data_IF_226404527384
#
_entry.id   IF_226404527384
#
_cell.length_a   1.000
_cell.length_b   1.000
_cell.length_c   1.000
_cell.angle_alpha   90.00
_cell.angle_beta   90.00
_cell.angle_gamma   90.00
#
_symmetry.space_group_name_H-M   'P 1'
#
loop_
_entity.id
_entity.type
_entity.pdbx_description
1 polymer ?
#
# COMPACT_ATOMS: atom_id res chain seq x y z
N UNK A 1 -34.88 5.08 -14.27
CA UNK A 1 -33.53 4.43 -15.00
C UNK A 1 -32.95 4.04 -14.04
N UNK A 2 -33.22 1.93 -14.14
CA UNK A 2 -32.38 0.99 -13.66
C UNK A 2 -31.00 1.22 -13.68
N UNK A 3 -30.04 1.04 -12.13
CA UNK A 3 -28.34 0.76 -12.54
C UNK A 3 -28.31 -0.42 -12.63
N UNK A 4 -28.17 -1.24 -13.38
CA UNK A 4 -27.65 -2.74 -14.25
C UNK A 4 -26.74 -3.40 -13.09
N UNK A 5 -26.57 -4.02 -12.38
CA UNK A 5 -25.45 -4.60 -11.67
C UNK A 5 -24.94 -5.74 -12.53
N UNK A 6 -23.76 -5.33 -12.87
CA UNK A 6 -23.36 -6.28 -13.37
C UNK A 6 -23.08 -7.43 -12.25
N UNK A 7 -23.45 -8.29 -12.16
CA UNK A 7 -23.19 -9.87 -11.21
C UNK A 7 -22.20 -10.33 -12.10
N UNK A 8 -20.76 -10.11 -11.89
CA UNK A 8 -19.15 -10.55 -12.02
C UNK A 8 -19.63 -12.13 -11.95
N UNK A 9 -19.59 -13.08 -13.40
CA UNK A 9 -19.35 -14.38 -13.59
C UNK A 9 -19.07 -14.62 -12.27
N UNK A 10 -19.46 -16.22 -11.51
CA UNK A 10 -18.48 -16.98 -10.84
C UNK A 10 -16.96 -17.06 -11.10
N UNK A 11 -15.88 -17.09 -10.50
CA UNK A 11 -14.45 -17.24 -11.00
C UNK A 11 -14.73 -18.72 -10.85
N UNK A 12 -15.14 -19.48 -11.72
CA UNK A 12 -14.85 -21.03 -11.36
C UNK A 12 -13.65 -21.51 -10.70
N UNK A 13 -14.16 -22.34 -9.42
CA UNK A 13 -13.20 -23.15 -8.40
C UNK A 13 -12.64 -22.09 -7.47
N UNK A 14 -13.53 -20.86 -7.03
CA UNK A 14 -12.73 -20.33 -5.83
C UNK A 14 -13.41 -20.28 -4.83
N UNK A 15 -14.66 -21.02 -5.08
CA UNK A 15 -15.74 -20.76 -3.67
C UNK A 15 -15.07 -21.97 -3.03
N UNK A 16 -14.27 -22.83 -3.18
CA UNK A 16 -14.08 -24.29 -2.14
C UNK A 16 -12.70 -23.75 -1.71
N UNK A 17 -11.84 -22.65 -2.20
CA UNK A 17 -10.79 -22.44 -1.91
C UNK A 17 -10.87 -21.13 -0.27
N UNK A 18 -9.76 -22.04 0.68
CA UNK A 18 -9.68 -21.06 2.20
C UNK A 18 -8.71 -20.41 1.73
N UNK A 19 -8.12 -19.03 1.23
CA UNK A 19 -7.11 -18.15 1.74
C UNK A 19 -6.71 -18.03 2.95
N UNK A 20 -5.70 -18.35 3.31
CA UNK A 20 -4.97 -17.62 4.61
C UNK A 20 -4.46 -16.36 4.70
N UNK A 21 -4.34 -15.51 3.51
CA UNK A 21 -3.41 -14.14 3.00
C UNK A 21 -4.11 -13.70 2.09
N UNK A 22 -4.49 -12.59 1.98
CA UNK A 22 -4.96 -11.79 0.83
C UNK A 22 -3.98 -10.61 0.46
N UNK A 23 -3.21 -10.13 -0.35
CA UNK A 23 -2.15 -9.49 -0.97
C UNK A 23 -2.64 -8.35 -1.66
N UNK A 24 -2.91 -7.71 -1.66
CA UNK A 24 -3.35 -6.15 -2.60
C UNK A 24 -2.95 -4.99 -2.73
N UNK A 25 -2.98 -4.45 -4.06
CA UNK A 25 -2.08 -3.43 -4.18
C UNK A 25 -3.06 -2.28 -4.04
N UNK A 26 -2.64 -1.35 -3.42
CA UNK A 26 -3.37 -0.26 -2.45
C UNK A 26 -3.91 1.16 -3.65
N UNK A 27 -3.40 1.67 -4.10
CA UNK A 27 -3.44 3.11 -4.80
C UNK A 27 -3.89 2.61 -6.12
N UNK A 28 -4.97 3.26 -6.74
CA UNK A 28 -5.81 2.73 -8.18
C UNK A 28 -6.28 1.18 -8.37
N UNK A 29 -5.83 0.08 -7.53
CA UNK A 29 -6.64 -0.88 -6.93
C UNK A 29 -7.68 -1.21 -5.99
N UNK A 30 -7.40 -1.10 -4.84
CA UNK A 30 -7.94 -0.66 -3.14
C UNK A 30 -8.70 0.49 -3.50
N UNK A 31 -8.34 1.64 -3.78
CA UNK A 31 -8.99 2.49 -3.76
C UNK A 31 -8.41 3.33 -5.10
N UNK A 32 -9.81 4.13 -5.47
CA UNK A 32 -9.39 5.16 -6.75
C UNK A 32 -7.73 6.33 -6.37
N UNK A 33 -7.98 6.45 -5.77
CA UNK A 33 -7.05 7.45 -4.81
C UNK A 33 -7.02 7.95 -3.57
N UNK A 34 -5.59 8.78 -3.18
CA UNK A 34 -5.82 9.11 -1.63
C UNK A 34 -6.64 10.11 -1.15
N UNK A 35 -7.53 10.48 -2.05
CA UNK A 35 -8.73 10.90 -1.56
C UNK A 35 -10.15 10.25 -0.94
N UNK A 36 -10.08 9.09 -1.62
CA UNK A 36 -11.20 8.14 -1.87
C UNK A 36 -11.89 7.74 -0.21
N UNK A 37 -13.21 7.93 -0.47
CA UNK A 37 -13.41 7.10 0.46
C UNK A 37 -13.04 5.56 1.11
N UNK A 38 -13.10 5.22 2.17
CA UNK A 38 -12.31 3.69 2.31
C UNK A 38 -13.06 3.08 3.03
N UNK A 39 -14.68 3.14 3.47
CA UNK A 39 -15.47 3.23 4.46
C UNK A 39 -15.84 0.93 3.82
N UNK A 40 -15.94 1.21 2.87
CA UNK A 40 -16.32 -0.23 2.28
C UNK A 40 -15.09 -1.33 2.23
N UNK A 41 -14.07 -0.67 1.91
CA UNK A 41 -12.52 -1.77 2.12
C UNK A 41 -12.49 -2.01 3.35
N UNK A 42 -12.58 -0.86 3.96
CA UNK A 42 -12.23 -0.83 5.76
C UNK A 42 -13.17 -2.18 5.87
N UNK A 43 -14.57 -2.05 6.26
CA UNK A 43 -15.44 -2.85 6.81
C UNK A 43 -15.23 -4.21 6.35
N UNK A 44 -14.93 -4.74 4.47
CA UNK A 44 -15.10 -5.56 3.81
C UNK A 44 -13.11 -6.19 4.57
N UNK A 45 -12.50 -5.53 4.83
CA UNK A 45 -11.14 -5.95 5.68
C UNK A 45 -11.42 -6.51 7.15
N UNK A 46 -11.82 -5.89 7.68
CA UNK A 46 -12.48 -6.02 8.95
C UNK A 46 -12.86 -7.30 8.89
N UNK A 47 -13.84 -7.72 8.63
CA UNK A 47 -14.93 -9.08 8.25
C UNK A 47 -13.43 -9.84 7.72
N UNK A 48 -12.61 -9.79 6.85
CA UNK A 48 -12.31 -10.68 6.63
C UNK A 48 -10.48 -10.81 7.69
N UNK A 49 -10.36 -9.99 8.43
CA UNK A 49 -9.09 -10.04 9.23
C UNK A 49 -9.78 -10.90 10.50
N UNK A 50 -11.06 -10.26 10.82
CA UNK A 50 -12.07 -10.84 11.87
C UNK A 50 -12.30 -12.32 11.88
N UNK A 51 -12.25 -13.18 10.63
CA UNK A 51 -12.44 -14.51 10.16
C UNK A 51 -10.92 -15.20 10.28
N UNK A 52 -10.11 -14.52 10.54
CA UNK A 52 -8.56 -15.40 10.67
C UNK A 52 -7.33 -15.04 9.41
N UNK A 53 -8.06 -14.40 8.11
CA UNK A 53 -7.85 -14.26 7.05
C UNK A 53 -6.31 -12.93 7.36
N UNK A 54 -5.19 -12.90 6.91
CA UNK A 54 -3.61 -12.09 7.08
C UNK A 54 -4.65 -10.84 5.27
N UNK A 55 -3.88 -9.59 5.44
CA UNK A 55 -4.40 -9.09 4.64
C UNK A 55 -2.47 -7.94 4.60
N UNK A 56 -2.53 -8.11 3.57
CA UNK A 56 -1.02 -7.15 3.32
C UNK A 56 -1.27 -6.51 2.35
N UNK A 57 -1.27 -4.78 2.37
CA UNK A 57 -1.59 -3.65 1.57
C UNK A 57 0.18 -3.55 1.03
N UNK A 58 0.45 -3.24 0.20
CA UNK A 58 1.27 -3.15 -0.87
C UNK A 58 0.97 -1.56 -1.96
N UNK A 59 1.68 -0.42 -1.28
CA UNK A 59 1.64 0.90 -2.11
C UNK A 59 3.44 1.19 -2.00
N UNK A 60 3.38 2.10 -3.44
CA UNK A 60 4.60 3.26 -3.45
C UNK A 60 4.52 4.49 -2.39
N UNK A 61 3.43 4.59 -1.19
CA UNK A 61 3.15 5.64 0.03
C UNK A 61 4.33 5.48 0.63
N UNK A 62 4.29 6.26 1.75
CA UNK A 62 4.89 5.74 3.17
C UNK A 62 3.51 5.41 3.75
N UNK A 63 4.37 4.57 4.65
CA UNK A 63 3.25 4.47 6.35
C UNK A 63 2.39 5.58 6.63
N UNK A 64 2.77 6.86 7.10
CA UNK A 64 1.87 7.89 7.59
C UNK A 64 0.56 8.05 6.80
N UNK A 65 0.89 8.23 5.20
CA UNK A 65 -0.29 8.44 4.67
C UNK A 65 -1.00 7.39 4.38
N UNK A 66 -0.75 6.35 4.25
CA UNK A 66 -1.16 4.69 4.58
C UNK A 66 -2.41 4.62 5.84
N UNK A 67 -1.60 4.82 7.12
CA UNK A 67 -2.37 4.51 8.33
C UNK A 67 -3.11 6.07 8.81
N UNK A 68 -3.21 6.84 7.65
CA UNK A 68 -4.14 8.17 8.19
C UNK A 68 -5.18 7.79 7.16
N UNK A 69 -5.10 7.13 5.81
CA UNK A 69 -6.51 6.40 5.14
C UNK A 69 -6.92 5.51 5.93
N UNK A 70 -5.79 4.40 6.15
CA UNK A 70 -6.65 3.56 6.60
C UNK A 70 -6.03 2.35 7.87
N UNK A 71 -4.90 2.16 7.66
CA UNK A 71 -4.27 1.23 8.79
C UNK A 71 -4.93 1.55 9.93
N UNK A 72 -4.79 3.31 10.57
CA UNK A 72 -5.20 3.40 11.73
C UNK A 72 -6.35 3.41 12.14
N UNK A 73 -7.29 3.18 10.94
CA UNK A 73 -8.51 2.98 11.10
C UNK A 73 -9.17 1.49 11.41
N UNK A 74 -8.57 1.02 11.16
CA UNK A 74 -8.29 -0.72 11.44
C UNK A 74 -8.64 -0.88 13.00
N UNK A 75 -10.00 -1.92 13.63
CA UNK A 75 -10.29 -2.02 14.27
C UNK A 75 -9.26 -2.61 15.23
N UNK A 76 -8.41 -2.48 16.50
CA UNK A 76 -7.35 -2.84 17.03
C UNK A 76 -7.29 -4.37 17.21
N UNK A 77 -8.70 -5.07 17.65
CA UNK A 77 -9.11 -6.19 18.01
C UNK A 77 -8.69 -7.26 16.71
N UNK A 78 -8.31 -6.40 15.47
CA UNK A 78 -8.33 -7.35 14.13
C UNK A 78 -7.34 -6.74 13.72
N UNK A 79 -6.44 -5.52 13.74
CA UNK A 79 -5.61 -5.28 12.55
C UNK A 79 -4.12 -5.70 13.11
N UNK A 80 -3.92 -6.52 13.71
CA UNK A 80 -2.81 -7.40 14.31
C UNK A 80 -2.45 -8.45 12.91
N UNK A 81 -3.77 -8.89 12.58
CA UNK A 81 -3.51 -9.73 11.43
C UNK A 81 -3.22 -9.02 9.61
N UNK A 82 -2.78 -7.87 10.02
CA UNK A 82 -2.53 -6.71 8.96
C UNK A 82 -1.51 -6.12 8.83
N UNK A 83 -0.73 -6.62 7.39
CA UNK A 83 0.95 -6.17 7.11
C UNK A 83 0.78 -4.43 6.39
N UNK A 84 1.50 -4.18 6.27
CA UNK A 84 1.51 -2.53 5.18
C UNK A 84 2.88 -2.68 4.68
N UNK A 85 3.16 -3.45 3.63
CA UNK A 85 4.16 -2.84 2.23
C UNK A 85 4.73 -1.97 2.10
N UNK A 86 5.37 -0.40 2.38
CA UNK A 86 4.83 1.01 1.99
C UNK A 86 6.72 1.06 1.24
N UNK A 87 6.37 2.20 0.54
CA UNK A 87 8.13 2.61 0.05
C UNK A 87 8.44 1.48 -1.11
N UNK A 88 7.24 0.91 -1.98
CA UNK A 88 7.80 0.15 -2.52
C UNK A 88 8.30 -1.46 -2.42
N UNK A 89 7.98 -1.36 -0.83
CA UNK A 89 8.15 -2.95 -0.06
C UNK A 89 9.13 -2.59 0.34
N UNK A 90 10.43 -1.65 0.40
CA UNK A 90 11.22 -1.12 1.48
C UNK A 90 11.07 -0.94 2.80
N UNK A 91 9.74 -0.84 3.17
CA UNK A 91 9.23 -1.29 4.92
C UNK A 91 8.33 -2.17 4.77
N UNK A 92 7.89 -2.64 5.73
CA UNK A 92 6.91 -3.28 6.60
C UNK A 92 6.55 -3.18 7.78
N UNK A 93 4.91 -2.74 7.62
CA UNK A 93 4.83 -2.28 8.98
C UNK A 93 3.37 -3.66 9.42
N UNK A 94 3.49 -3.52 10.99
CA UNK A 94 2.34 -4.37 11.17
C UNK A 94 1.85 -3.99 12.33
N UNK A 95 0.96 -4.31 12.95
CA UNK A 95 0.56 -4.39 14.36
C UNK A 95 1.28 -5.40 15.99
N UNK A 96 1.27 -4.64 17.16
CA UNK A 96 1.79 -5.53 18.11
C UNK A 96 0.18 -6.74 18.19
N UNK A 97 0.64 -7.66 19.40
CA UNK A 97 -0.46 -9.13 19.48
C UNK A 97 -2.06 -8.07 19.77
N UNK A 98 -1.83 -7.50 20.64
CA UNK A 98 -3.23 -6.58 21.26
C UNK A 98 -3.67 -5.27 20.03
N UNK A 99 -2.46 -5.18 19.33
CA UNK A 99 -3.28 -4.29 18.01
C UNK A 99 -2.90 -2.88 18.21
N UNK A 100 -2.46 -2.67 19.37
CA UNK A 100 -2.09 -1.04 19.81
C UNK A 100 -0.95 -0.69 19.74
N UNK A 101 0.11 -1.15 19.45
CA UNK A 101 1.74 -0.35 18.91
C UNK A 101 1.52 -0.79 16.78
N UNK A 102 2.04 -0.20 16.08
CA UNK A 102 2.16 0.19 15.23
C UNK A 102 3.80 -0.53 15.50
N UNK A 103 4.24 -1.52 14.36
CA UNK A 103 5.97 -2.10 14.88
C UNK A 103 6.37 -1.55 13.15
N UNK A 104 7.28 -1.36 13.12
CA UNK A 104 8.20 -1.39 11.83
C UNK A 104 9.11 -2.85 12.16
N UNK A 105 8.57 -3.88 10.83
CA UNK A 105 9.02 -4.99 11.20
C UNK A 105 10.56 -4.83 10.19
N UNK A 106 10.47 -4.77 8.76
CA UNK A 106 11.47 -4.04 8.54
C UNK A 106 11.40 -3.16 7.60
N UNK A 107 12.65 -2.62 7.22
CA UNK A 107 12.84 -1.48 6.81
C UNK A 107 14.67 -1.68 5.73
N UNK A 108 14.50 -1.54 4.47
CA UNK A 108 15.96 -1.46 4.13
C UNK A 108 15.92 -0.10 3.67
N UNK A 109 17.05 0.20 4.12
CA UNK A 109 17.91 1.51 3.88
C UNK A 109 18.79 1.61 3.24
N UNK A 110 19.21 2.63 2.15
CA UNK A 110 19.95 2.57 0.99
C UNK A 110 21.55 3.22 1.83
N UNK A 111 22.42 2.38 1.17
CA UNK A 111 23.66 2.59 1.33
C UNK A 111 24.50 3.99 1.15
N UNK A 112 25.15 4.75 1.40
CA UNK A 112 25.64 6.07 1.42
C UNK A 112 26.30 5.68 -0.33
N UNK A 113 26.51 4.90 -1.00
CA UNK A 113 26.99 4.62 -1.97
C UNK A 113 26.13 4.51 -3.30
N UNK A 114 24.60 3.73 -2.63
CA UNK A 114 23.62 3.84 -3.47
C UNK A 114 22.69 5.25 -3.68
N UNK A 115 22.93 6.15 -2.73
CA UNK A 115 22.28 7.02 -2.33
C UNK A 115 23.11 8.01 -3.14
N UNK A 116 24.39 8.50 -3.59
CA UNK A 116 25.19 8.61 -3.99
C UNK A 116 24.85 8.46 -5.76
N UNK A 117 24.90 6.97 -5.89
CA UNK A 117 24.62 6.74 -7.49
C UNK A 117 23.03 7.37 -7.65
N UNK A 118 22.26 7.38 -6.91
CA UNK A 118 21.03 8.06 -7.31
C UNK A 118 20.89 9.15 -7.76
N UNK A 119 21.69 10.21 -6.75
CA UNK A 119 21.95 11.83 -6.81
C UNK A 119 22.66 11.57 -8.08
N UNK A 120 23.39 11.04 -8.35
CA UNK A 120 24.37 11.20 -9.83
C UNK A 120 23.67 11.00 -11.12
N UNK A 121 22.48 10.19 -11.05
CA UNK A 121 21.75 9.66 -11.93
C UNK A 121 20.38 10.84 -11.91
N UNK A 122 20.08 11.41 -10.54
CA UNK A 122 18.65 12.24 -10.86
C UNK A 122 19.51 13.63 -11.22
N UNK A 123 20.23 14.22 -11.16
CA UNK A 123 21.14 15.32 -11.82
C UNK A 123 21.65 14.91 -13.23
N UNK A 124 21.98 13.63 -13.61
CA UNK A 124 22.13 13.79 -14.94
C UNK A 124 20.72 13.75 -15.94
N UNK A 125 19.69 12.87 -15.49
CA UNK A 125 18.72 13.38 -15.83
C UNK A 125 17.93 14.41 -16.22
N UNK A 126 17.71 15.29 -15.23
CA UNK A 126 18.13 16.95 -15.01
C UNK A 126 18.99 17.32 -15.77
N UNK A 127 19.86 17.54 -16.18
CA UNK A 127 20.69 17.97 -16.99
C UNK A 127 20.28 17.51 -18.50
N UNK A 128 20.19 16.39 -18.55
CA UNK A 128 19.77 16.06 -20.32
C UNK A 128 18.55 16.43 -20.67
N UNK A 129 17.05 16.79 -19.86
CA UNK A 129 15.81 17.33 -19.79
C UNK A 129 15.78 18.59 -20.01
N UNK A 130 17.01 19.49 -19.26
CA UNK A 130 16.87 20.48 -19.60
C UNK A 130 17.65 20.80 -21.41
N UNK A 131 18.97 20.29 -21.45
CA UNK A 131 19.25 20.02 -22.82
C UNK A 131 18.68 20.18 -23.82
N UNK A 132 17.99 19.07 -23.65
CA UNK A 132 17.41 18.00 -24.85
C UNK A 132 15.81 18.54 -25.11
N UNK A 133 15.21 19.10 -23.94
CA UNK A 133 14.16 19.25 -23.67
C UNK A 133 13.20 20.46 -23.29
N UNK A 134 14.77 21.74 -22.99
CA UNK A 134 13.98 22.73 -22.71
C UNK A 134 13.40 22.67 -21.08
N UNK A 135 13.33 21.36 -20.50
CA UNK A 135 12.30 21.12 -19.55
C UNK A 135 13.42 21.71 -18.23
N UNK A 136 13.01 22.47 -17.06
CA UNK A 136 13.10 22.96 -16.43
C UNK A 136 12.52 21.79 -15.08
N UNK A 137 13.49 20.88 -14.07
CA UNK A 137 12.47 19.88 -13.43
C UNK A 137 13.33 20.32 -11.88
N UNK A 138 12.94 19.74 -10.88
CA UNK A 138 13.34 19.80 -9.40
C UNK A 138 13.59 18.64 -9.14
N UNK A 139 14.52 17.95 -8.27
CA UNK A 139 14.75 16.54 -7.28
C UNK A 139 14.30 17.67 -6.21
N UNK A 140 13.40 16.36 -5.90
CA UNK A 140 12.76 16.10 -4.46
C UNK A 140 13.29 15.21 -3.68
N UNK A 141 13.74 15.26 -2.74
CA UNK A 141 13.91 14.61 -1.47
C UNK A 141 13.42 13.98 -0.45
#
# INVERSE_FOLDING_TARGET
MEATTRAGAPICGLDSRRFKMIIFDWDGTAVASRAHPVDDILWRSEALLGRGVWLAAVTGTNFANLSGQFAGKLTPSVRQRALFCTNRGSEVYGFSADGQTTLRLHARVATATEDEAMDRAARRIQHELREQHGLETRIIY
#
